data_IF_739115650219
#
_entry.id   IF_739115650219
#
_cell.length_a   1.000
_cell.length_b   1.000
_cell.length_c   1.000
_cell.angle_alpha   90.00
_cell.angle_beta   90.00
_cell.angle_gamma   90.00
#
_symmetry.space_group_name_H-M   'P 1'
#
loop_
_entity.id
_entity.type
_entity.pdbx_description
1 polymer ?
#
# COMPACT_ATOMS: atom_id res chain seq x y z
N UNK A 1 -9.45 -11.84 9.65
CA UNK A 1 -8.43 -13.08 8.62
C UNK A 1 -7.20 -12.64 8.29
N UNK A 2 -6.37 -12.27 9.51
CA UNK A 2 -4.53 -11.94 9.57
C UNK A 2 -3.98 -13.23 9.43
N UNK A 3 -4.01 -13.28 7.83
CA UNK A 3 -3.02 -14.59 7.57
C UNK A 3 -1.65 -13.84 8.05
N UNK A 4 -0.82 -14.78 8.65
CA UNK A 4 0.35 -14.19 9.33
C UNK A 4 1.25 -13.84 7.82
N UNK A 5 1.34 -12.66 7.26
CA UNK A 5 2.42 -12.81 6.53
C UNK A 5 3.37 -11.29 7.17
N UNK A 6 4.48 -11.47 7.54
CA UNK A 6 5.34 -10.22 7.36
C UNK A 6 5.08 -9.04 6.77
N UNK A 7 4.83 -7.98 8.22
CA UNK A 7 4.53 -6.73 7.68
C UNK A 7 5.82 -6.28 7.38
N UNK A 8 6.49 -5.19 6.02
CA UNK A 8 7.18 -4.95 5.81
C UNK A 8 7.28 -3.21 6.04
N UNK A 9 7.80 -2.77 6.10
CA UNK A 9 7.82 -0.83 6.35
C UNK A 9 8.17 -0.22 4.41
N UNK A 10 6.60 -0.59 4.13
CA UNK A 10 7.06 0.46 2.87
C UNK A 10 6.32 1.77 3.00
N UNK A 11 6.11 2.50 1.26
CA UNK A 11 5.55 3.18 0.70
C UNK A 11 4.78 2.61 -0.38
N UNK A 12 3.68 3.30 -0.64
CA UNK A 12 2.56 3.33 -1.45
C UNK A 12 2.54 4.78 -2.62
N UNK A 13 2.87 3.82 -3.58
CA UNK A 13 2.96 4.88 -4.66
C UNK A 13 1.23 4.49 -5.74
N UNK A 14 0.80 5.70 -6.07
CA UNK A 14 -0.12 5.33 -6.93
C UNK A 14 0.21 6.64 -8.23
N UNK A 15 0.09 5.80 -9.35
CA UNK A 15 0.34 6.93 -10.48
C UNK A 15 -0.92 6.51 -11.51
N UNK A 16 -1.07 7.61 -12.89
CA UNK A 16 -1.96 7.01 -13.50
C UNK A 16 -2.44 5.78 -14.10
N UNK A 17 -0.66 5.23 -14.47
CA UNK A 17 -0.17 3.82 -14.89
C UNK A 17 -0.06 2.84 -13.92
N UNK A 18 0.34 3.32 -12.72
CA UNK A 18 0.74 2.00 -11.58
C UNK A 18 0.59 2.50 -10.28
N UNK A 19 -0.23 1.06 -9.84
CA UNK A 19 -0.10 1.35 -8.24
C UNK A 19 1.41 0.60 -7.64
N UNK A 20 1.92 0.80 -6.92
CA UNK A 20 3.58 0.01 -6.54
C UNK A 20 3.35 0.08 -4.93
N UNK A 21 4.30 -0.89 -4.57
CA UNK A 21 4.79 -0.63 -2.93
C UNK A 21 6.40 -0.93 -2.73
N UNK A 22 7.34 0.28 -2.19
CA UNK A 22 8.32 -0.03 -2.22
C UNK A 22 8.62 -0.30 -0.70
N UNK A 23 9.69 -1.14 -0.60
CA UNK A 23 10.37 -1.52 0.86
C UNK A 23 11.11 -0.65 1.28
N UNK A 24 11.29 -0.10 2.37
CA UNK A 24 12.02 1.24 2.87
C UNK A 24 12.93 0.82 3.55
N UNK A 25 13.27 -0.76 3.61
CA UNK A 25 14.70 -1.03 4.39
C UNK A 25 15.49 -1.57 3.05
N UNK A 26 14.94 -2.41 1.95
CA UNK A 26 15.49 -2.92 0.42
C UNK A 26 15.47 -1.96 -0.47
N UNK A 27 14.72 -1.03 -0.31
CA UNK A 27 14.39 0.21 -1.68
C UNK A 27 14.38 -0.11 -2.77
N UNK A 28 13.59 -1.29 -2.61
CA UNK A 28 13.11 -2.29 -4.23
C UNK A 28 11.46 -2.07 -4.08
N UNK A 29 10.84 -1.93 -5.34
CA UNK A 29 9.74 -2.38 -5.21
C UNK A 29 9.32 -3.89 -5.15
N UNK A 30 8.46 -3.88 -4.43
CA UNK A 30 7.90 -5.65 -3.77
C UNK A 30 6.33 -5.29 -4.29
N UNK A 31 5.94 -4.77 -4.75
CA UNK A 31 4.72 -4.67 -5.39
C UNK A 31 4.16 -3.85 -6.63
N UNK A 32 4.17 -4.26 -7.78
CA UNK A 32 3.27 -3.42 -8.91
C UNK A 32 2.26 -4.04 -9.86
N UNK A 33 1.19 -3.12 -9.80
CA UNK A 33 0.36 -3.51 -11.17
C UNK A 33 0.07 -2.49 -11.66
N UNK A 34 -0.40 -2.71 -13.06
CA UNK A 34 -1.38 -1.20 -13.49
C UNK A 34 -2.51 -0.80 -13.11
N UNK A 35 -2.74 0.76 -12.92
CA UNK A 35 -3.89 0.89 -12.37
C UNK A 35 -5.16 0.45 -12.95
N UNK A 36 -5.15 -0.08 -14.40
CA UNK A 36 -6.31 -0.54 -14.72
C UNK A 36 -6.83 -2.18 -14.30
N UNK A 37 -5.54 -2.55 -13.45
CA UNK A 37 -5.73 -4.24 -13.03
C UNK A 37 -6.67 -3.82 -11.77
N UNK A 38 -6.18 -2.59 -11.37
CA UNK A 38 -7.55 -2.67 -9.60
C UNK A 38 -8.65 -2.85 -10.17
N UNK A 39 -9.34 -3.69 -9.56
CA UNK A 39 -10.96 -3.96 -9.67
C UNK A 39 -12.01 -3.44 -8.67
N UNK A 40 -10.50 -2.65 -7.58
CA UNK A 40 -11.50 -2.06 -6.62
C UNK A 40 -11.15 -1.63 -5.38
N UNK A 41 -10.95 -1.09 -4.61
CA UNK A 41 -10.66 -0.88 -2.83
C UNK A 41 -11.41 -0.72 -1.73
N UNK A 42 -11.07 -0.94 -0.52
CA UNK A 42 -12.02 -0.72 0.91
C UNK A 42 -10.70 0.03 1.55
N UNK A 43 -11.21 0.79 2.59
CA UNK A 43 -10.57 1.07 4.03
C UNK A 43 -11.24 0.79 5.01
N UNK A 44 -10.60 0.13 6.24
CA UNK A 44 -10.81 -0.21 7.48
C UNK A 44 -10.37 0.26 8.56
N UNK A 45 -10.51 1.03 9.26
CA UNK A 45 -9.61 1.67 10.39
C UNK A 45 -8.53 2.47 9.60
N UNK A 46 -7.03 2.39 9.90
CA UNK A 46 -5.91 2.42 9.19
C UNK A 46 -5.53 1.78 7.96
N UNK A 47 -6.57 0.72 7.76
CA UNK A 47 -6.21 -0.07 6.39
C UNK A 47 -6.75 0.21 5.25
N UNK A 48 -5.92 -0.11 4.17
CA UNK A 48 -6.05 -0.09 2.85
C UNK A 48 -6.05 -0.91 1.96
N UNK A 49 -7.14 -1.34 1.49
CA UNK A 49 -6.99 -2.87 0.83
C UNK A 49 -7.41 -2.55 -0.28
N UNK A 50 -6.66 -3.24 -1.43
CA UNK A 50 -6.85 -3.04 -3.23
C UNK A 50 -6.60 -4.28 -3.58
N UNK A 51 -7.88 -4.66 -4.28
CA UNK A 51 -8.21 -5.62 -4.64
C UNK A 51 -7.76 -5.70 -6.45
N UNK A 52 -7.12 -6.55 -6.93
CA UNK A 52 -6.32 -6.39 -8.14
C UNK A 52 -6.41 -7.46 -8.89
N UNK A 53 -5.99 -7.77 -10.47
CA UNK A 53 -6.51 -9.04 -11.62
C UNK A 53 -7.36 -10.04 -11.30
N UNK A 54 -7.36 -11.14 -10.88
CA UNK A 54 -8.68 -11.93 -10.87
C UNK A 54 -8.69 -11.62 -8.92
N UNK A 55 -8.81 -10.81 -8.42
CA UNK A 55 -9.41 -10.90 -7.39
C UNK A 55 -8.43 -10.78 -5.98
N UNK A 56 -7.42 -10.90 -6.72
CA UNK A 56 -5.81 -10.68 -5.41
C UNK A 56 -5.79 -9.42 -4.69
N UNK A 57 -5.22 -9.74 -3.35
CA UNK A 57 -5.22 -8.45 -2.29
C UNK A 57 -3.92 -8.51 -2.54
N UNK A 58 -3.66 -6.89 -2.11
CA UNK A 58 -2.70 -6.18 -1.71
C UNK A 58 -3.11 -5.25 -0.16
N UNK A 59 -2.48 -5.48 0.91
CA UNK A 59 -2.60 -4.59 1.97
C UNK A 59 -2.05 -3.73 2.51
N UNK A 60 -1.98 -2.59 2.55
CA UNK A 60 -1.24 -1.76 3.28
C UNK A 60 -1.95 -1.05 4.54
N UNK A 61 -1.36 -0.55 5.70
CA UNK A 61 -1.97 -0.11 6.94
C UNK A 61 -0.93 1.19 7.02
N UNK A 62 -1.67 2.88 6.87
CA UNK A 62 -0.99 3.97 7.57
C UNK A 62 -0.11 3.31 8.74
N UNK A 63 1.31 4.01 9.17
CA UNK A 63 2.12 3.95 10.20
C UNK A 63 1.80 5.18 10.84
N UNK A 64 1.70 4.50 12.41
CA UNK A 64 1.52 5.95 13.16
C UNK A 64 2.33 7.27 12.61
N UNK A 65 3.82 7.32 12.14
CA UNK A 65 4.53 8.55 11.41
C UNK A 65 4.25 8.95 11.10
N UNK A 66 3.29 8.94 10.10
CA UNK A 66 2.64 9.99 9.10
C UNK A 66 1.83 11.13 9.44
N UNK A 67 1.86 11.21 10.94
CA UNK A 67 0.96 12.61 11.12
C UNK A 67 2.48 13.79 11.58
N UNK A 68 3.58 13.12 11.73
CA UNK A 68 4.67 14.40 12.69
C UNK A 68 5.43 15.28 11.36
N UNK A 69 4.24 15.44 10.29
CA UNK A 69 4.78 16.68 8.91
C UNK A 69 4.32 17.46 9.17
N UNK A 70 3.07 18.20 9.86
CA UNK A 70 2.61 19.35 10.30
C UNK A 70 3.21 20.05 11.59
N UNK A 71 4.44 20.33 11.58
CA UNK A 71 4.71 21.43 12.28
C UNK A 71 5.89 21.93 11.75
N UNK A 72 5.73 23.56 11.68
CA UNK A 72 7.27 24.36 11.13
C UNK A 72 6.46 24.84 9.92
N UNK A 73 5.95 25.76 9.90
CA UNK A 73 6.24 27.00 8.85
C UNK A 73 4.99 27.87 9.57
#
# INVERSE_FOLDING_TARGET
>A
FARGGVEIPCVLGISKEFVVLVDLGAKEVVFNCFTGDVIGWSAEGAALRIYYGRGDLVSVRAGADGADGADGA
#
